data_IF_412611785199
#
_entry.id   IF_412611785199
#
_cell.length_a   1.000
_cell.length_b   1.000
_cell.length_c   1.000
_cell.angle_alpha   90.00
_cell.angle_beta   90.00
_cell.angle_gamma   90.00
#
_symmetry.space_group_name_H-M   'P 1'
#
loop_
_entity.id
_entity.type
_entity.pdbx_description
1 polymer ?
#
# COMPACT_ATOMS: atom_id res chain seq x y z
N UNK A 1 15.86 28.31 9.63
CA UNK A 1 15.79 27.15 9.08
C UNK A 1 16.45 25.90 9.33
N UNK A 2 15.64 24.77 9.53
CA UNK A 2 16.04 23.76 10.17
C UNK A 2 16.82 23.08 9.05
N UNK A 3 18.21 22.75 9.26
CA UNK A 3 19.35 22.04 8.16
C UNK A 3 19.56 20.49 9.25
N UNK A 4 19.38 19.31 8.22
CA UNK A 4 19.92 18.42 8.66
C UNK A 4 21.03 17.63 8.27
N UNK A 5 22.39 17.36 8.77
CA UNK A 5 23.74 16.52 8.71
C UNK A 5 23.44 15.57 8.44
N UNK A 6 22.53 14.45 9.23
CA UNK A 6 22.80 13.28 8.71
C UNK A 6 20.99 12.85 8.43
N UNK A 7 21.09 11.65 8.13
CA UNK A 7 19.95 11.09 8.29
C UNK A 7 19.48 10.48 9.43
N UNK A 8 20.11 10.16 10.76
CA UNK A 8 19.59 9.89 11.73
C UNK A 8 18.54 11.25 12.65
N UNK A 9 19.43 12.18 12.55
CA UNK A 9 18.52 13.75 12.52
C UNK A 9 17.66 14.05 11.87
N UNK A 10 17.50 13.32 10.59
CA UNK A 10 15.94 13.72 9.60
C UNK A 10 14.89 12.57 10.19
N UNK A 11 15.34 11.22 10.80
CA UNK A 11 14.38 10.69 11.54
C UNK A 11 13.46 11.08 12.43
N UNK A 12 14.89 11.48 13.38
CA UNK A 12 14.48 12.40 14.60
C UNK A 12 13.49 13.06 15.02
N UNK A 13 13.68 13.99 12.89
CA UNK A 13 12.67 14.88 13.05
C UNK A 13 11.47 14.39 12.22
N UNK A 14 11.32 13.39 11.69
CA UNK A 14 9.84 12.88 11.14
C UNK A 14 9.23 12.16 11.99
N UNK A 15 9.89 11.63 13.15
CA UNK A 15 9.70 10.86 14.31
C UNK A 15 8.25 12.21 15.07
N UNK A 16 9.22 12.89 15.52
CA UNK A 16 8.36 14.41 16.06
C UNK A 16 7.51 14.72 15.79
N UNK A 17 7.32 14.53 14.25
CA UNK A 17 5.63 15.00 13.59
C UNK A 17 4.74 14.08 14.10
N UNK A 18 5.24 13.04 14.22
CA UNK A 18 4.17 12.08 14.51
C UNK A 18 3.50 11.35 13.37
N UNK A 19 3.76 10.09 13.28
CA UNK A 19 3.14 9.64 12.35
C UNK A 19 2.02 8.99 11.78
N UNK A 20 1.39 9.69 13.03
CA UNK A 20 -0.50 9.50 13.36
C UNK A 20 -1.03 10.89 13.43
N UNK A 21 -0.47 11.93 13.17
CA UNK A 21 -1.26 13.76 13.58
C UNK A 21 -1.53 13.44 12.22
N UNK A 22 -2.94 13.60 11.91
CA UNK A 22 -3.16 14.38 10.84
C UNK A 22 -4.22 15.35 11.08
N UNK A 23 -4.20 15.81 10.14
CA UNK A 23 -5.12 16.78 9.96
C UNK A 23 -5.92 17.04 8.49
N UNK A 24 -7.03 16.81 8.11
CA UNK A 24 -7.67 16.61 6.99
C UNK A 24 -7.94 18.05 6.23
N UNK A 25 -6.43 18.56 6.24
CA UNK A 25 -6.87 19.60 4.99
C UNK A 25 -5.74 19.96 3.98
N UNK A 26 -5.83 20.18 3.00
CA UNK A 26 -4.58 20.81 1.88
C UNK A 26 -3.77 21.97 2.10
N UNK A 27 -4.19 22.74 2.76
CA UNK A 27 -3.57 23.96 2.83
C UNK A 27 -2.52 24.35 2.93
N UNK A 28 -1.70 23.49 3.83
CA UNK A 28 0.01 23.43 3.96
C UNK A 28 0.09 22.99 2.99
N UNK A 29 0.24 21.75 2.21
CA UNK A 29 0.05 21.36 0.83
C UNK A 29 0.40 22.42 -0.39
N UNK A 30 -1.14 23.29 -0.55
CA UNK A 30 -1.02 23.86 -1.45
C UNK A 30 0.22 25.61 -1.36
N UNK A 31 -0.09 25.46 0.19
CA UNK A 31 1.25 27.22 0.61
C UNK A 31 2.35 26.60 0.30
N UNK A 32 2.97 25.35 0.20
CA UNK A 32 4.19 24.62 0.31
C UNK A 32 4.78 24.94 -1.25
N UNK A 33 3.67 24.13 -2.28
CA UNK A 33 3.90 24.30 -3.71
C UNK A 33 3.49 25.70 -4.27
N UNK A 34 2.70 26.59 -3.95
CA UNK A 34 2.62 28.05 -4.36
C UNK A 34 3.99 28.35 -4.20
N UNK A 35 4.68 28.31 -3.03
CA UNK A 35 5.82 28.99 -2.40
C UNK A 35 6.88 28.42 -3.67
N UNK A 36 7.06 26.99 -3.78
CA UNK A 36 8.46 26.13 -4.47
C UNK A 36 8.33 26.34 -5.98
N UNK A 37 6.80 26.02 -6.30
CA UNK A 37 6.43 25.84 -7.76
C UNK A 37 6.47 24.28 -7.76
N UNK A 38 5.35 23.61 -8.28
CA UNK A 38 5.25 22.47 -8.80
C UNK A 38 5.61 21.77 -9.71
N UNK A 39 6.11 20.43 -9.31
CA UNK A 39 6.82 20.34 -10.41
C UNK A 39 5.84 19.50 -11.73
N UNK A 40 6.48 19.36 -12.86
CA UNK A 40 5.20 19.25 -14.23
C UNK A 40 5.85 17.61 -14.10
N UNK A 41 5.35 16.97 -13.75
CA UNK A 41 5.06 15.25 -13.69
C UNK A 41 3.84 14.88 -13.76
N UNK A 42 3.95 13.92 -14.99
CA UNK A 42 2.83 12.98 -15.19
C UNK A 42 2.65 12.41 -13.88
N UNK A 43 1.29 12.14 -12.91
CA UNK A 43 1.64 11.52 -12.05
C UNK A 43 -0.28 10.47 -12.29
N UNK A 44 0.07 9.61 -11.68
CA UNK A 44 -1.08 8.44 -11.28
C UNK A 44 -1.05 8.05 -9.97
N UNK A 45 -2.28 8.26 -9.59
CA UNK A 45 -2.52 8.50 -8.49
C UNK A 45 -3.74 6.92 -7.90
N UNK A 46 -3.80 6.38 -6.74
CA UNK A 46 -3.99 5.36 -6.43
C UNK A 46 -4.41 4.98 -5.16
N UNK A 47 -6.06 5.19 -5.33
CA UNK A 47 -6.68 5.43 -4.11
C UNK A 47 -7.41 4.11 -3.67
N UNK A 48 -7.87 3.48 -2.28
CA UNK A 48 -8.39 2.55 -2.41
C UNK A 48 -8.54 1.92 -0.70
N UNK A 49 -8.81 1.12 -0.13
CA UNK A 49 -9.12 0.45 0.84
C UNK A 49 -7.86 -0.75 1.23
N UNK A 50 -8.37 -1.64 -0.15
CA UNK A 50 -6.97 -2.55 -0.06
C UNK A 50 -6.59 -3.07 -1.44
N UNK A 51 -5.45 -3.14 -1.85
CA UNK A 51 -4.90 -3.12 -3.27
C UNK A 51 -4.16 -1.91 -3.53
N UNK A 52 -3.62 -0.79 -2.90
CA UNK A 52 -3.50 0.35 -3.51
C UNK A 52 -1.84 0.08 -3.57
N UNK A 53 -1.13 -0.51 -2.96
CA UNK A 53 0.59 -0.17 -2.58
C UNK A 53 0.48 -2.07 -3.79
N UNK A 54 -0.18 -2.73 -4.04
CA UNK A 54 -0.23 -4.00 -5.46
C UNK A 54 0.06 -3.40 -6.33
N UNK A 55 -1.47 -2.71 -6.59
CA UNK A 55 -1.90 -1.96 -7.99
C UNK A 55 -0.56 -0.71 -8.20
N UNK A 56 -0.13 -0.20 -7.47
CA UNK A 56 1.67 1.03 -7.38
C UNK A 56 2.62 -0.36 -8.01
N UNK A 57 2.88 -1.28 -7.33
CA UNK A 57 3.67 -2.48 -8.17
C UNK A 57 3.74 -2.54 -9.40
N UNK A 58 2.13 -3.25 -9.46
CA UNK A 58 2.05 -3.49 -10.73
C UNK A 58 2.12 -2.28 -11.89
N UNK A 59 1.39 -1.19 -11.99
CA UNK A 59 1.44 -0.09 -12.76
C UNK A 59 3.22 0.34 -12.99
N UNK A 60 3.54 0.08 -11.70
CA UNK A 60 5.27 1.10 -11.79
C UNK A 60 6.65 -0.61 -12.57
N UNK A 61 5.48 -1.76 -12.28
CA UNK A 61 6.59 -2.70 -13.04
C UNK A 61 6.44 -2.42 -14.49
N UNK A 62 4.52 -2.08 -15.10
CA UNK A 62 4.88 -2.13 -16.41
C UNK A 62 5.01 -0.63 -17.10
N UNK A 63 5.12 0.22 -16.55
CA UNK A 63 5.48 1.37 -17.04
C UNK A 63 6.89 0.99 -17.54
N UNK A 64 8.09 0.36 -16.27
CA UNK A 64 9.36 0.16 -16.24
C UNK A 64 9.64 -1.06 -17.59
N UNK A 65 8.62 -2.04 -18.02
CA UNK A 65 9.14 -2.63 -18.98
C UNK A 65 8.86 -2.34 -20.08
N UNK A 66 7.92 -0.98 -20.47
CA UNK A 66 8.16 -0.04 -21.45
C UNK A 66 9.17 0.96 -21.76
N UNK A 67 10.09 1.16 -20.59
CA UNK A 67 11.06 1.76 -20.22
C UNK A 67 11.11 3.27 -20.06
N UNK A 68 10.03 3.84 -19.29
CA UNK A 68 9.65 4.76 -18.10
C UNK A 68 10.76 4.60 -17.35
N UNK A 69 10.89 5.91 -17.08
CA UNK A 69 11.57 6.11 -15.74
C UNK A 69 10.55 6.84 -14.99
N UNK A 70 10.28 5.80 -13.85
CA UNK A 70 9.27 5.43 -12.99
C UNK A 70 9.60 6.11 -11.51
N UNK A 71 9.42 7.42 -10.80
CA UNK A 71 8.85 7.41 -9.59
C UNK A 71 7.63 6.91 -8.53
N UNK A 72 7.72 6.16 -7.49
CA UNK A 72 6.92 5.51 -6.86
C UNK A 72 6.82 5.85 -4.99
N UNK A 73 5.90 6.43 -5.19
CA UNK A 73 5.23 6.69 -3.39
C UNK A 73 4.14 5.53 -3.10
N UNK A 74 5.18 4.65 -2.09
CA UNK A 74 4.29 3.61 -1.26
C UNK A 74 4.11 4.16 0.25
N UNK A 75 2.83 3.30 0.59
CA UNK A 75 2.62 3.98 2.39
C UNK A 75 2.22 2.32 2.92
N UNK A 76 2.36 1.80 4.20
CA UNK A 76 3.62 2.47 4.83
C UNK A 76 4.37 1.50 4.07
N UNK A 77 5.94 1.75 5.27
CA UNK A 77 7.02 1.17 5.22
C UNK A 77 6.99 0.19 6.11
N UNK A 78 7.79 -0.66 5.65
CA UNK A 78 8.09 -2.08 6.87
C UNK A 78 9.20 -1.50 7.76
N UNK A 79 10.26 -1.30 7.57
CA UNK A 79 11.78 -1.18 8.28
C UNK A 79 12.12 0.02 8.44
N UNK A 80 12.01 0.91 7.03
CA UNK A 80 12.75 1.77 6.85
C UNK A 80 11.73 3.17 6.32
N UNK A 81 11.75 4.25 6.62
CA UNK A 81 10.93 5.27 5.66
C UNK A 81 11.48 5.37 4.20
N UNK A 82 12.65 4.76 4.38
CA UNK A 82 13.11 5.16 2.51
C UNK A 82 12.51 4.57 1.40
N UNK A 83 11.67 3.38 1.87
CA UNK A 83 11.18 2.12 1.28
C UNK A 83 9.76 3.13 0.70
N UNK A 84 9.47 4.24 1.20
CA UNK A 84 8.22 4.59 0.51
C UNK A 84 8.79 5.43 -0.27
N UNK A 85 9.65 6.23 -1.13
CA UNK A 85 9.73 6.70 -2.36
C UNK A 85 11.28 6.23 -2.71
N UNK A 86 10.90 5.57 -4.42
CA UNK A 86 11.85 4.89 -4.92
C UNK A 86 11.69 5.35 -6.40
N UNK A 87 13.11 5.40 -7.05
CA UNK A 87 13.09 5.40 -8.47
C UNK A 87 13.04 4.20 -9.15
N UNK A 88 13.11 3.73 -10.36
CA UNK A 88 12.55 2.43 -10.93
C UNK A 88 13.20 1.26 -9.82
N UNK A 89 12.47 1.40 -8.71
CA UNK A 89 12.10 -0.01 -7.61
C UNK A 89 13.00 0.25 -6.65
N UNK A 90 14.25 1.24 -6.95
CA UNK A 90 15.35 1.46 -5.93
C UNK A 90 15.00 2.33 -4.84
N UNK A 91 15.23 2.61 -3.57
CA UNK A 91 14.84 3.11 -2.63
C UNK A 91 16.85 4.56 -2.33
N UNK A 92 16.14 5.29 -2.57
CA UNK A 92 17.02 6.40 -1.99
C UNK A 92 17.90 6.15 -1.32
N UNK A 93 19.11 7.01 -1.42
CA UNK A 93 20.60 6.86 -0.32
C UNK A 93 20.06 7.77 0.33
N UNK A 94 20.91 7.34 2.04
CA UNK A 94 20.56 8.12 3.00
C UNK A 94 20.63 9.82 3.11
N UNK A 95 21.96 9.78 1.83
CA UNK A 95 22.17 11.10 1.83
C UNK A 95 21.45 11.78 0.67
N UNK A 96 20.68 11.58 0.23
CA UNK A 96 19.62 11.43 -1.09
C UNK A 96 18.61 12.21 0.19
N UNK A 97 17.90 11.41 0.86
CA UNK A 97 16.89 11.84 1.63
C UNK A 97 17.28 13.04 2.64
N UNK A 98 18.42 13.34 3.02
CA UNK A 98 19.32 14.62 3.28
C UNK A 98 18.78 15.68 2.82
N UNK A 99 19.51 15.43 1.37
CA UNK A 99 19.67 16.87 0.53
C UNK A 99 18.20 16.93 0.40
N UNK A 100 17.38 16.18 0.20
CA UNK A 100 16.26 16.50 -0.45
C UNK A 100 15.14 17.08 0.79
N UNK A 101 15.37 16.85 2.63
CA UNK A 101 15.15 16.81 3.41
C UNK A 101 15.52 18.55 3.50
N UNK A 102 16.27 18.78 3.85
CA UNK A 102 17.22 20.51 3.43
C UNK A 102 16.79 21.27 2.18
N UNK A 103 16.20 20.64 1.12
CA UNK A 103 15.46 21.42 -0.02
C UNK A 103 14.26 21.77 0.39
N UNK A 104 13.56 21.12 0.58
CA UNK A 104 12.09 21.27 1.57
C UNK A 104 12.21 21.95 2.62
N UNK A 105 12.82 22.20 3.24
CA UNK A 105 13.19 22.80 4.46
C UNK A 105 13.68 24.38 4.20
N UNK A 106 14.00 24.59 2.96
CA UNK A 106 14.07 25.57 2.22
C UNK A 106 13.06 27.00 1.99
N UNK A 107 11.96 26.10 1.99
CA UNK A 107 10.95 26.26 1.32
C UNK A 107 9.85 27.13 2.99
N UNK A 108 9.44 28.14 2.52
CA UNK A 108 8.35 28.55 3.33
C UNK A 108 7.20 27.87 4.02
N UNK A 109 6.82 27.55 5.37
CA UNK A 109 6.02 26.91 5.53
C UNK A 109 6.36 25.47 6.05
N UNK A 110 7.84 24.68 4.88
CA UNK A 110 7.79 23.42 5.66
C UNK A 110 7.74 22.61 7.18
N UNK A 111 7.84 23.71 7.96
CA UNK A 111 7.86 23.23 9.52
C UNK A 111 6.29 23.05 9.57
N UNK A 112 5.41 23.05 8.91
CA UNK A 112 4.48 23.25 9.36
C UNK A 112 3.78 22.04 8.47
N UNK A 113 4.38 20.97 8.11
CA UNK A 113 3.88 20.20 7.22
C UNK A 113 3.96 18.86 8.18
N UNK A 114 2.86 17.64 8.00
CA UNK A 114 2.76 17.21 8.95
C UNK A 114 3.71 16.01 8.06
N UNK A 115 3.76 14.62 9.19
CA UNK A 115 4.55 13.52 8.33
C UNK A 115 4.61 12.69 7.09
N UNK A 116 3.25 12.66 6.78
CA UNK A 116 2.70 12.21 5.35
C UNK A 116 3.08 13.35 4.25
N UNK A 117 2.60 14.26 4.86
CA UNK A 117 2.86 15.55 3.69
C UNK A 117 4.63 15.89 3.40
N UNK A 118 5.45 15.93 4.64
CA UNK A 118 6.46 16.22 4.56
C UNK A 118 6.83 14.76 3.58
N UNK A 119 7.11 13.57 3.75
CA UNK A 119 7.15 12.50 2.72
C UNK A 119 6.65 12.82 1.61
N UNK A 120 5.47 13.25 0.98
CA UNK A 120 5.06 13.53 0.20
C UNK A 120 5.79 14.82 -1.06
N UNK A 121 6.06 15.52 -0.30
CA UNK A 121 6.94 16.66 -0.76
C UNK A 121 8.10 16.02 -1.68
N UNK A 122 9.02 15.51 -0.31
CA UNK A 122 10.06 14.72 -0.71
C UNK A 122 10.13 13.71 -1.48
N UNK A 123 9.31 13.17 -1.79
CA UNK A 123 8.37 12.49 -3.34
C UNK A 123 8.72 12.73 -4.24
N UNK A 124 8.26 14.16 -4.00
CA UNK A 124 8.09 14.75 -5.83
C UNK A 124 9.60 15.64 -6.33
N UNK A 125 10.05 16.22 -5.18
CA UNK A 125 11.10 16.69 -5.48
C UNK A 125 12.06 15.86 -5.68
N UNK A 126 12.46 14.32 -5.17
CA UNK A 126 13.09 13.25 -5.61
C UNK A 126 12.85 12.51 -7.31
N UNK A 127 11.24 12.78 -7.43
CA UNK A 127 11.04 12.68 -8.91
C UNK A 127 11.70 13.46 -9.78
N UNK A 128 11.09 14.86 -9.68
CA UNK A 128 11.94 16.35 -10.26
C UNK A 128 13.62 15.98 -10.45
N UNK A 129 14.05 15.68 -9.20
CA UNK A 129 15.52 15.63 -9.59
C UNK A 129 16.22 14.52 -10.49
N UNK A 130 15.16 13.64 -10.24
CA UNK A 130 15.76 12.04 -11.00
C UNK A 130 14.91 12.08 -12.30
N UNK A 131 14.46 13.55 -12.72
CA UNK A 131 13.68 13.41 -14.01
C UNK A 131 13.01 12.09 -14.52
N UNK A 132 11.86 12.01 -13.74
CA UNK A 132 11.15 10.66 -13.82
C UNK A 132 9.97 11.04 -15.04
N UNK A 133 9.86 9.95 -15.88
CA UNK A 133 8.81 10.12 -16.80
C UNK A 133 7.14 10.27 -16.39
N UNK A 134 7.09 9.64 -15.18
CA UNK A 134 6.20 8.75 -14.47
C UNK A 134 5.65 9.33 -12.68
N UNK A 135 5.35 9.57 -11.81
CA UNK A 135 4.98 9.57 -10.83
C UNK A 135 4.09 8.99 -10.82
N UNK A 136 4.14 7.29 -9.78
CA UNK A 136 2.97 6.41 -9.02
C UNK A 136 2.71 6.82 -8.18
N UNK A 137 1.76 7.29 -7.61
CA UNK A 137 1.39 7.64 -5.80
C UNK A 137 0.49 7.19 -5.29
N UNK A 138 0.48 6.56 -4.37
CA UNK A 138 -0.13 6.12 -3.26
C UNK A 138 -0.85 6.84 -2.38
N UNK A 139 -2.18 6.74 -2.27
CA UNK A 139 -2.93 7.46 -1.34
C UNK A 139 -2.67 7.05 0.38
N UNK A 140 -1.97 8.22 1.25
CA UNK A 140 -2.16 7.16 2.33
C UNK A 140 -3.49 7.01 3.55
N UNK A 141 -4.28 7.86 3.04
CA UNK A 141 -5.88 7.85 3.88
C UNK A 141 -6.64 8.65 3.27
N UNK A 142 -8.24 7.85 2.89
CA UNK A 142 -8.91 8.70 2.66
C UNK A 142 -8.82 8.97 1.15
N UNK A 143 -9.07 10.13 0.53
CA UNK A 143 -8.53 10.63 -0.57
C UNK A 143 -9.02 12.11 -1.29
N UNK A 144 -9.64 12.86 -0.21
CA UNK A 144 -10.15 13.82 -0.43
C UNK A 144 -9.65 15.11 0.13
N UNK A 145 -8.58 14.52 1.11
CA UNK A 145 -7.64 15.46 1.78
C UNK A 145 -6.59 14.74 2.39
N UNK A 146 -5.86 13.64 1.29
CA UNK A 146 -4.60 12.94 0.86
C UNK A 146 -3.68 14.06 0.39
N UNK A 147 -2.58 14.03 1.33
CA UNK A 147 -1.43 14.88 0.35
C UNK A 147 -1.02 15.27 -1.09
N UNK A 148 -1.30 13.35 -1.72
CA UNK A 148 -1.29 13.21 -2.41
C UNK A 148 -2.05 14.23 -4.30
N UNK A 149 -3.30 14.25 -3.90
CA UNK A 149 -4.39 15.12 -4.22
C UNK A 149 -3.59 16.61 -4.90
N UNK A 150 -2.86 17.22 -3.47
CA UNK A 150 -2.68 18.60 -4.16
C UNK A 150 -1.88 18.69 -5.57
N UNK A 151 -1.00 17.28 -5.59
CA UNK A 151 -0.27 17.48 -7.27
C UNK A 151 -1.16 17.81 -8.58
N UNK A 152 -2.37 17.39 -8.22
CA UNK A 152 -3.65 17.49 -9.11
C UNK A 152 -3.26 16.66 -10.27
N UNK A 153 -3.44 14.83 -9.88
CA UNK A 153 -3.60 13.85 -10.74
C UNK A 153 -3.89 13.63 -12.10
N UNK A 154 -3.64 13.51 -13.11
CA UNK A 154 -3.84 12.85 -14.37
C UNK A 154 -4.87 12.34 -14.60
N UNK A 155 -4.49 11.56 -13.59
CA UNK A 155 -5.10 10.14 -14.02
C UNK A 155 -5.62 9.17 -12.30
N UNK A 156 -6.75 9.20 -12.21
CA UNK A 156 -6.71 8.36 -10.36
C UNK A 156 -7.70 7.16 -10.34
N UNK A 157 -6.51 5.82 -10.06
CA UNK A 157 -6.91 4.34 -9.89
C UNK A 157 -7.97 4.31 -8.53
N UNK A 158 -8.74 3.54 -8.98
CA UNK A 158 -9.70 3.29 -7.67
C UNK A 158 -9.55 1.77 -7.50
N UNK A 159 -8.57 0.98 -6.45
CA UNK A 159 -8.68 -0.03 -6.33
C UNK A 159 -9.98 -0.28 -5.06
N UNK A 160 -10.22 -1.39 -4.82
CA UNK A 160 -11.77 -2.26 -4.07
C UNK A 160 -11.36 -1.31 -2.56
N UNK A 161 -12.46 -0.17 -2.56
CA UNK A 161 -13.06 0.69 -1.16
C UNK A 161 -13.92 -1.16 -0.36
N UNK A 162 -13.40 -0.88 1.21
CA UNK A 162 -13.98 -1.47 1.66
C UNK A 162 -14.09 -0.84 2.97
N UNK A 163 -14.39 -1.57 4.43
CA UNK A 163 -14.36 -0.83 5.50
C UNK A 163 -12.87 -1.13 6.32
N UNK A 164 -12.35 -0.12 6.63
CA UNK A 164 -11.64 0.60 6.98
C UNK A 164 -11.34 2.05 7.79
N UNK A 165 -10.53 1.71 9.04
CA UNK A 165 -10.08 3.67 9.64
C UNK A 165 -11.55 4.35 9.42
N UNK A 166 -12.50 3.76 10.27
CA UNK A 166 -13.74 3.70 10.05
C UNK A 166 -13.91 5.32 11.56
N UNK A 167 -12.97 5.78 12.30
CA UNK A 167 -12.94 6.79 13.36
C UNK A 167 -12.54 7.80 12.72
N UNK A 168 -12.02 7.66 11.45
CA UNK A 168 -11.53 8.97 10.26
C UNK A 168 -12.08 9.34 9.94
N UNK A 169 -12.94 8.17 8.66
CA UNK A 169 -13.71 8.58 7.63
C UNK A 169 -15.39 7.96 7.25
N UNK A 170 -15.41 7.42 8.84
CA UNK A 170 -16.90 7.40 9.17
C UNK A 170 -17.23 5.93 8.98
N UNK A 171 -18.37 5.75 9.74
CA UNK A 171 -18.75 4.60 10.27
C UNK A 171 -19.47 3.26 8.78
N UNK A 172 -19.69 3.91 8.09
CA UNK A 172 -20.47 3.53 6.89
C UNK A 172 -19.63 3.33 5.67
N UNK A 173 -19.70 2.03 5.01
CA UNK A 173 -18.68 1.97 3.80
C UNK A 173 -19.18 3.21 2.57
N UNK A 174 -20.50 3.80 2.63
CA UNK A 174 -21.33 4.87 1.80
C UNK A 174 -20.17 6.29 2.31
N UNK A 175 -20.02 6.14 3.85
CA UNK A 175 -18.97 7.61 4.07
C UNK A 175 -17.48 7.17 3.58
N UNK A 176 -16.77 6.25 4.19
CA UNK A 176 -15.44 6.44 3.40
C UNK A 176 -15.44 6.18 1.91
N UNK A 177 -16.12 5.61 1.17
CA UNK A 177 -16.16 5.54 -0.49
C UNK A 177 -16.79 7.36 -0.89
N UNK A 178 -17.23 8.16 -0.06
CA UNK A 178 -17.60 9.49 -0.52
C UNK A 178 -16.33 10.13 -0.02
N UNK A 179 -15.46 9.80 1.00
CA UNK A 179 -14.01 10.74 1.12
C UNK A 179 -13.02 10.24 0.03
N UNK A 180 -12.98 8.86 -0.07
CA UNK A 180 -12.19 8.64 -1.14
C UNK A 180 -12.46 9.28 -2.88
N UNK A 181 -14.28 8.73 -2.66
CA UNK A 181 -14.18 8.99 -4.34
C UNK A 181 -13.93 11.17 -4.14
N UNK A 182 -13.47 11.63 -2.97
CA UNK A 182 -13.37 12.87 -3.27
C UNK A 182 -11.65 13.16 -3.78
N UNK A 183 -11.23 12.36 -4.12
CA UNK A 183 -9.73 11.92 -4.68
C UNK A 183 -10.08 12.32 -6.45
N UNK A 184 -11.49 12.44 -7.07
CA UNK A 184 -11.83 12.47 -8.59
C UNK A 184 -11.70 14.30 -8.98
N UNK A 185 -11.30 14.66 -9.87
CA UNK A 185 -10.93 15.76 -9.41
C UNK A 185 -11.36 16.62 -10.41
N UNK A 186 -11.90 17.66 -10.36
CA UNK A 186 -12.46 18.95 -11.78
C UNK A 186 -12.73 18.82 -13.10
N UNK A 187 -13.16 17.80 -13.90
CA UNK A 187 -12.66 17.48 -15.43
C UNK A 187 -11.67 15.93 -15.67
N UNK A 188 -11.40 15.91 -14.33
CA UNK A 188 -10.39 14.90 -14.31
C UNK A 188 -10.90 13.56 -15.04
N UNK A 189 -10.05 12.22 -14.58
CA UNK A 189 -10.20 10.94 -15.22
C UNK A 189 -10.13 9.73 -14.10
N UNK A 190 -11.11 9.07 -13.87
CA UNK A 190 -10.87 8.12 -13.25
C UNK A 190 -11.02 6.67 -13.63
N UNK A 191 -10.32 5.64 -13.42
CA UNK A 191 -10.78 4.30 -13.55
C UNK A 191 -10.75 3.46 -12.30
N UNK A 192 -12.13 2.43 -12.72
CA UNK A 192 -12.41 1.73 -11.43
C UNK A 192 -12.11 0.04 -11.64
N UNK A 193 -11.85 -0.60 -11.00
CA UNK A 193 -12.46 -1.67 -11.12
C UNK A 193 -13.79 -2.59 -10.43
N UNK A 194 -14.10 -3.26 -9.76
CA UNK A 194 -15.49 -3.88 -9.18
C UNK A 194 -15.51 -3.28 -8.35
N UNK A 195 -16.45 -2.49 -7.80
CA UNK A 195 -16.66 -1.91 -6.05
C UNK A 195 -18.06 -2.70 -5.81
N UNK A 196 -17.86 -2.62 -4.42
CA UNK A 196 -19.60 -2.90 -3.54
C UNK A 196 -20.38 -1.94 -4.06
N UNK A 197 -21.86 -2.02 -4.54
CA UNK A 197 -22.61 -1.16 -4.83
C UNK A 197 -22.68 0.63 -4.18
N UNK A 198 -22.89 0.27 -2.94
CA UNK A 198 -22.50 1.48 -2.34
C UNK A 198 -21.18 2.64 -2.57
N UNK A 199 -20.12 2.05 -2.87
CA UNK A 199 -19.09 2.67 -3.17
C UNK A 199 -19.21 2.96 -4.31
N UNK A 200 -19.70 2.32 -5.49
CA UNK A 200 -19.62 2.70 -6.62
C UNK A 200 -20.48 3.65 -6.99
N UNK A 201 -21.76 3.70 -6.06
CA UNK A 201 -22.46 5.16 -6.47
C UNK A 201 -21.85 6.62 -6.03
N UNK A 202 -21.34 5.96 -4.91
CA UNK A 202 -20.16 7.41 -4.27
C UNK A 202 -19.48 7.95 -5.38
N UNK A 203 -18.84 6.79 -6.04
CA UNK A 203 -17.97 7.03 -6.93
C UNK A 203 -18.53 7.64 -8.20
N UNK A 204 -19.51 6.90 -8.44
CA UNK A 204 -20.33 8.28 -10.01
C UNK A 204 -21.39 9.36 -9.66
N UNK A 205 -21.69 9.28 -8.15
CA UNK A 205 -21.80 11.21 -7.41
C UNK A 205 -20.92 11.54 -7.87
N UNK A 206 -19.75 11.49 -7.42
CA UNK A 206 -18.73 12.58 -7.36
C UNK A 206 -18.17 12.96 -8.39
N UNK A 207 -18.06 11.62 -9.70
CA UNK A 207 -17.69 11.71 -11.19
C UNK A 207 -18.56 12.93 -11.75
N UNK A 208 -20.22 12.49 -11.17
CA UNK A 208 -20.81 13.87 -11.97
C UNK A 208 -20.37 14.87 -11.66
N UNK A 209 -20.87 15.06 -10.44
CA UNK A 209 -20.45 16.67 -9.71
C UNK A 209 -19.29 17.27 -9.80
N UNK A 210 -18.29 16.46 -11.03
CA UNK A 210 -17.06 17.75 -11.21
C UNK A 210 -16.80 17.31 -12.32
N UNK A 211 -17.62 16.86 -13.18
CA UNK A 211 -17.55 16.62 -14.56
C UNK A 211 -16.54 15.57 -15.09
N UNK A 212 -16.13 14.78 -14.16
CA UNK A 212 -15.30 13.90 -14.50
C UNK A 212 -15.79 12.53 -15.35
N UNK A 213 -14.80 12.03 -16.19
CA UNK A 213 -15.13 10.58 -16.57
C UNK A 213 -14.28 9.70 -15.93
N UNK A 214 -15.53 8.87 -15.70
CA UNK A 214 -15.19 7.62 -14.53
C UNK A 214 -15.28 6.64 -15.21
N UNK A 215 -13.99 5.62 -15.65
CA UNK A 215 -14.12 4.46 -16.63
C UNK A 215 -14.28 3.30 -16.12
N UNK A 216 -14.54 2.46 -16.87
CA UNK A 216 -14.43 0.67 -15.81
C UNK A 216 -13.53 0.16 -16.93
N UNK A 217 -12.50 -0.75 -15.74
CA UNK A 217 -11.44 -1.67 -16.07
C UNK A 217 -11.60 -2.42 -17.50
N UNK A 218 -13.05 -3.25 -17.18
CA UNK A 218 -13.20 -4.12 -18.10
C UNK A 218 -13.36 -3.34 -19.84
N UNK A 219 -13.82 -2.32 -20.04
CA UNK A 219 -13.72 -1.20 -21.27
C UNK A 219 -12.16 -0.92 -21.78
N UNK A 220 -11.04 -0.99 -20.68
CA UNK A 220 -9.53 -0.21 -21.28
C UNK A 220 -8.85 -1.65 -21.54
N UNK A 221 -8.85 -2.26 -19.85
CA UNK A 221 -8.30 -3.32 -20.17
C UNK A 221 -9.07 -5.11 -19.99
N UNK A 222 -9.31 -5.94 -21.48
CA UNK A 222 -9.70 -7.27 -21.35
C UNK A 222 -9.10 -7.60 -19.98
N UNK A 223 -9.72 -9.01 -20.36
CA UNK A 223 -9.18 -10.16 -19.34
C UNK A 223 -7.66 -9.75 -19.63
N UNK A 224 -7.20 -10.42 -18.36
CA UNK A 224 -5.86 -10.11 -18.00
C UNK A 224 -5.02 -11.29 -18.60
N UNK A 225 -5.65 -12.35 -18.88
CA UNK A 225 -5.46 -13.74 -19.36
C UNK A 225 -4.71 -14.65 -18.33
N UNK A 226 -3.97 -15.66 -19.22
CA UNK A 226 -3.51 -16.69 -18.64
C UNK A 226 -2.15 -16.23 -18.34
N UNK A 227 -1.53 -14.83 -17.46
CA UNK A 227 -0.60 -14.62 -16.95
C UNK A 227 -0.37 -15.20 -15.65
N UNK A 228 1.11 -15.64 -15.62
CA UNK A 228 1.65 -15.93 -14.22
C UNK A 228 1.99 -14.95 -13.20
N UNK A 229 0.84 -14.01 -12.62
CA UNK A 229 1.14 -12.32 -12.24
C UNK A 229 2.66 -12.95 -11.00
N UNK A 230 3.49 -11.71 -10.79
CA UNK A 230 4.41 -11.43 -9.99
C UNK A 230 3.89 -11.68 -8.53
N UNK A 231 2.84 -10.91 -8.25
CA UNK A 231 2.15 -11.00 -7.06
C UNK A 231 1.06 -12.19 -7.44
N UNK A 232 1.15 -13.28 -6.19
CA UNK A 232 0.30 -14.35 -6.13
C UNK A 232 -1.22 -13.76 -4.92
N UNK A 233 -1.88 -14.56 -5.64
CA UNK A 233 -3.49 -14.44 -4.76
C UNK A 233 -4.74 -14.00 -6.09
N UNK A 234 -5.84 -14.73 -6.13
CA UNK A 234 -6.85 -14.27 -6.72
C UNK A 234 -7.40 -12.67 -6.87
N UNK A 235 -7.00 -12.52 -5.72
CA UNK A 235 -7.63 -10.91 -6.26
C UNK A 235 -6.17 -9.87 -6.58
N UNK A 236 -5.04 -10.28 -6.88
CA UNK A 236 -4.27 -9.41 -7.33
C UNK A 236 -4.49 -9.42 -8.98
N UNK A 237 -5.45 -10.43 -9.60
CA UNK A 237 -5.87 -10.15 -11.06
C UNK A 237 -7.03 -8.90 -11.30
N UNK A 238 -7.59 -8.80 -10.19
CA UNK A 238 -8.35 -7.48 -9.96
C UNK A 238 -7.22 -6.17 -9.72
N UNK A 239 -6.39 -6.31 -9.36
CA UNK A 239 -5.27 -4.69 -9.21
C UNK A 239 -4.49 -4.91 -10.45
N UNK A 240 -3.50 -6.00 -10.92
CA UNK A 240 -3.51 -6.14 -12.06
C UNK A 240 -4.12 -5.90 -13.26
N UNK A 241 -5.36 -5.76 -13.48
CA UNK A 241 -6.14 -5.04 -14.43
C UNK A 241 -6.51 -3.68 -13.94
N UNK A 242 -6.58 -3.42 -12.89
CA UNK A 242 -6.46 -1.93 -12.97
C UNK A 242 -5.14 -1.13 -13.33
N UNK A 243 -3.82 -2.09 -12.83
CA UNK A 243 -2.84 -1.05 -13.37
C UNK A 243 -2.59 -1.47 -14.79
N UNK A 244 -3.15 -2.33 -15.36
CA UNK A 244 -3.07 -2.26 -17.20
C UNK A 244 -3.85 -1.26 -17.83
N UNK A 245 -5.17 -1.15 -16.89
CA UNK A 245 -6.02 -0.47 -17.59
C UNK A 245 -5.45 0.97 -17.23
N UNK A 246 -4.75 1.79 -16.66
CA UNK A 246 -4.16 2.88 -16.12
C UNK A 246 -2.85 2.81 -17.21
N UNK A 247 -2.01 1.66 -17.25
CA UNK A 247 -0.85 1.92 -17.59
C UNK A 247 -1.37 2.39 -19.58
N UNK A 248 -2.17 1.93 -19.40
CA UNK A 248 -2.64 1.48 -21.38
C UNK A 248 -3.65 3.08 -21.45
N UNK A 249 -4.49 3.79 -20.76
CA UNK A 249 -4.89 4.69 -20.46
C UNK A 249 -3.59 6.14 -20.54
N UNK A 250 -2.96 5.53 -19.82
CA UNK A 250 -1.86 6.84 -19.66
C UNK A 250 -0.89 6.73 -21.29
N UNK A 251 -0.68 5.61 -21.29
CA UNK A 251 0.21 5.15 -22.65
C UNK A 251 -0.40 5.91 -23.92
N UNK A 252 -1.85 5.65 -23.80
CA UNK A 252 -2.71 6.20 -25.16
C UNK A 252 -2.39 7.66 -24.99
N UNK A 253 -2.63 8.36 -24.13
CA UNK A 253 -2.73 9.91 -23.72
C UNK A 253 -1.42 10.97 -23.98
N UNK A 254 -0.04 9.99 -24.21
CA UNK A 254 1.02 10.08 -24.65
C UNK A 254 1.43 9.66 -25.89
N UNK A 255 0.88 8.50 -26.86
CA UNK A 255 1.32 8.37 -28.06
C UNK A 255 2.30 7.18 -27.94
N UNK A 256 2.58 6.73 -26.22
CA UNK A 256 3.35 5.60 -26.41
C UNK A 256 3.18 4.65 -26.94
N UNK A 257 4.15 3.42 -26.95
CA UNK A 257 3.05 2.11 -28.03
C UNK A 257 3.63 1.32 -26.65
N UNK A 258 2.24 0.32 -26.78
CA UNK A 258 2.04 -0.57 -25.69
C UNK A 258 2.16 -2.29 -26.87
N UNK A 259 2.38 -3.11 -26.01
CA UNK A 259 2.32 -4.31 -26.81
C UNK A 259 2.48 -5.83 -25.89
N UNK A 260 1.65 -6.68 -25.93
CA UNK A 260 1.01 -7.31 -25.24
C UNK A 260 2.14 -8.24 -24.56
N UNK A 261 3.67 -8.44 -25.17
CA UNK A 261 4.71 -9.08 -24.10
C UNK A 261 5.12 -8.54 -23.62
N UNK A 262 5.80 -6.93 -23.98
CA UNK A 262 6.18 -6.34 -22.90
C UNK A 262 5.30 -6.01 -21.64
N UNK A 263 3.98 -5.80 -21.76
CA UNK A 263 2.91 -6.12 -20.50
C UNK A 263 2.89 -7.03 -19.78
N UNK A 264 3.00 -8.34 -20.32
CA UNK A 264 3.07 -9.34 -19.71
C UNK A 264 4.07 -9.53 -18.85
N UNK A 265 5.61 -9.23 -19.31
CA UNK A 265 6.82 -9.24 -18.53
C UNK A 265 6.53 -8.29 -17.59
N UNK A 266 5.98 -6.98 -17.36
CA UNK A 266 5.73 -6.22 -16.52
C UNK A 266 4.79 -6.55 -15.64
N UNK A 267 3.96 -7.19 -16.18
CA UNK A 267 2.96 -8.21 -14.83
C UNK A 267 3.35 -9.68 -14.04
N UNK A 268 4.17 -9.77 -15.02
CA UNK A 268 5.23 -11.18 -14.43
C UNK A 268 6.40 -10.49 -13.22
N UNK A 269 6.93 -9.65 -13.18
CA UNK A 269 7.65 -8.99 -12.92
C UNK A 269 7.57 -7.97 -11.95
N UNK A 270 6.08 -7.95 -11.00
CA UNK A 270 5.71 -6.99 -10.10
C UNK A 270 6.26 -7.64 -9.33
N UNK A 271 6.81 -6.67 -8.01
CA UNK A 271 7.16 -7.41 -6.54
C UNK A 271 6.84 -6.36 -5.82
N UNK A 272 5.99 -6.86 -4.49
CA UNK A 272 6.13 -5.89 -3.11
C UNK A 272 5.95 -7.01 -1.94
N UNK A 273 6.77 -6.54 -0.68
CA UNK A 273 6.86 -7.70 0.32
C UNK A 273 5.78 -7.76 0.47
N UNK A 274 5.66 -8.77 1.53
CA UNK A 274 4.29 -8.97 2.42
C UNK A 274 2.46 -9.22 1.68
N UNK A 275 3.19 -9.33 0.26
CA UNK A 275 1.65 -10.01 -0.74
C UNK A 275 1.70 -11.12 -0.92
N UNK A 276 1.35 -12.21 0.00
CA UNK A 276 1.53 -13.82 0.02
C UNK A 276 2.52 -13.99 -0.84
N UNK A 277 3.59 -13.05 -0.31
CA UNK A 277 5.24 -13.12 -0.40
C UNK A 277 4.84 -14.62 0.48
N UNK A 278 6.19 -15.94 -0.54
CA UNK A 278 6.49 -17.22 -0.42
C UNK A 278 7.79 -17.14 -0.13
N UNK A 279 8.49 -17.51 1.00
CA UNK A 279 9.79 -17.22 1.27
C UNK A 279 10.44 -18.81 1.97
N UNK A 280 11.48 -19.00 1.75
CA UNK A 280 12.60 -19.87 2.71
C UNK A 280 12.99 -19.10 3.51
N UNK A 281 12.81 -19.88 5.12
CA UNK A 281 13.78 -19.20 6.22
C UNK A 281 13.65 -20.75 7.45
N UNK A 282 15.04 -20.64 7.43
CA UNK A 282 16.01 -21.65 8.39
C UNK A 282 15.18 -23.24 7.56
N UNK A 283 14.99 -23.64 6.57
CA UNK A 283 14.65 -24.67 6.13
C UNK A 283 12.95 -24.73 5.90
N UNK A 284 12.12 -23.57 6.60
CA UNK A 284 10.84 -24.08 6.46
C UNK A 284 10.36 -23.23 5.34
N UNK A 285 8.97 -23.31 4.87
CA UNK A 285 8.30 -22.48 3.38
C UNK A 285 7.69 -21.41 4.74
N UNK A 286 7.66 -20.31 4.42
CA UNK A 286 6.85 -19.37 4.96
C UNK A 286 5.96 -18.28 4.07
N UNK A 287 4.47 -18.21 4.10
CA UNK A 287 3.80 -17.46 3.90
C UNK A 287 3.81 -15.88 4.23
N UNK A 288 4.51 -15.07 3.72
CA UNK A 288 4.18 -13.39 4.49
C UNK A 288 2.81 -12.81 3.80
N UNK A 289 2.17 -12.20 4.72
CA UNK A 289 1.26 -11.37 4.23
C UNK A 289 0.37 -10.28 4.72
N UNK A 290 0.48 -9.15 4.19
CA UNK A 290 -0.15 -7.84 5.03
C UNK A 290 -1.60 -7.40 5.55
N UNK A 291 -2.85 -8.74 5.50
CA UNK A 291 -3.74 -8.65 5.54
C UNK A 291 -4.00 -8.21 7.02
N UNK A 292 -4.77 -7.47 7.47
CA UNK A 292 -5.08 -6.87 8.83
C UNK A 292 -6.66 -6.43 9.06
N UNK A 293 -7.20 -6.81 8.00
CA UNK A 293 -8.89 -6.23 8.41
C UNK A 293 -9.61 -7.45 7.59
N UNK A 294 -10.76 -7.21 7.93
CA UNK A 294 -11.85 -8.64 7.99
C UNK A 294 -11.74 -8.46 6.04
N UNK A 295 -11.78 -7.99 5.08
CA UNK A 295 -11.89 -8.25 3.75
C UNK A 295 -10.57 -8.09 3.03
N UNK A 296 -9.23 -8.31 3.54
CA UNK A 296 -8.21 -8.07 3.46
C UNK A 296 -8.26 -9.79 3.75
N UNK A 297 -8.20 -10.58 5.10
CA UNK A 297 -8.32 -11.78 5.47
C UNK A 297 -9.34 -12.21 4.28
N UNK A 298 -10.39 -12.04 4.08
CA UNK A 298 -10.75 -12.64 3.09
C UNK A 298 -10.53 -13.01 1.72
N UNK A 299 -10.10 -12.19 1.39
CA UNK A 299 -8.90 -12.17 -0.06
C UNK A 299 -8.20 -13.35 -0.23
N UNK A 300 -7.40 -12.97 1.49
CA UNK A 300 -6.21 -13.95 1.68
C UNK A 300 -6.31 -15.42 1.76
N UNK A 301 -7.78 -16.03 2.40
CA UNK A 301 -8.53 -17.05 2.31
C UNK A 301 -9.00 -17.63 0.80
N UNK A 302 -9.16 -16.65 0.23
CA UNK A 302 -9.58 -17.15 -1.31
C UNK A 302 -8.01 -17.58 -2.03
N UNK A 303 -7.28 -16.58 -1.67
CA UNK A 303 -5.81 -17.04 -1.98
C UNK A 303 -5.61 -18.10 -2.22
N UNK A 304 -5.26 -18.65 -0.54
CA UNK A 304 -4.82 -19.76 -0.02
C UNK A 304 -5.39 -20.78 -0.88
N UNK A 305 -6.98 -21.01 -1.27
CA UNK A 305 -7.53 -22.00 -1.25
C UNK A 305 -7.35 -22.09 -2.72
N UNK A 306 -7.28 -21.00 -3.80
CA UNK A 306 -6.66 -20.91 -5.30
C UNK A 306 -5.75 -21.29 -5.53
N UNK A 307 -4.75 -21.41 -4.61
CA UNK A 307 -3.04 -21.98 -4.94
C UNK A 307 -3.30 -23.21 -4.36
N UNK A 308 -4.23 -24.06 -3.94
CA UNK A 308 -4.45 -25.42 -3.30
C UNK A 308 -3.61 -25.54 -1.83
N UNK A 309 -3.59 -24.41 -1.28
CA UNK A 309 -2.63 -24.37 0.03
C UNK A 309 -3.72 -24.33 1.22
N UNK A 310 -2.94 -24.86 2.22
CA UNK A 310 -3.08 -25.28 3.73
C UNK A 310 -2.19 -25.22 4.60
N UNK A 311 -2.22 -23.87 5.36
CA UNK A 311 -1.46 -23.45 6.04
C UNK A 311 -1.25 -24.51 7.09
N UNK A 312 0.03 -24.91 7.41
CA UNK A 312 0.39 -26.59 8.65
C UNK A 312 0.03 -25.08 10.66
N UNK A 313 0.57 -24.00 9.92
CA UNK A 313 0.47 -23.01 11.33
C UNK A 313 0.29 -21.89 10.97
N UNK A 314 -0.53 -20.71 11.84
CA UNK A 314 -0.59 -19.22 11.44
C UNK A 314 0.08 -18.86 12.32
N UNK A 315 1.31 -17.39 11.88
CA UNK A 315 1.74 -16.52 12.98
C UNK A 315 0.55 -15.54 12.88
N UNK A 316 0.00 -14.77 13.72
CA UNK A 316 -1.42 -13.90 13.45
C UNK A 316 -1.25 -13.00 14.92
N UNK A 317 -1.01 -11.66 14.83
CA UNK A 317 -1.14 -10.80 15.49
C UNK A 317 -1.88 -9.20 14.86
N UNK A 318 -2.44 -8.71 15.45
CA UNK A 318 -3.49 -7.31 14.85
C UNK A 318 -2.98 -6.10 16.24
N UNK A 319 -3.23 -4.83 15.64
CA UNK A 319 -3.26 -3.54 16.34
C UNK A 319 -4.90 -3.30 17.19
N UNK A 320 -5.01 -2.57 18.32
CA UNK A 320 -5.99 -2.64 19.12
C UNK A 320 -6.74 -2.09 18.10
N UNK A 321 -6.83 -0.70 17.15
CA UNK A 321 -7.89 -0.39 16.78
C UNK A 321 -8.77 -1.06 15.35
N UNK A 322 -7.91 -2.42 15.45
CA UNK A 322 -8.76 -3.32 14.62
C UNK A 322 -9.96 -3.72 14.90
N UNK A 323 -10.96 -4.00 14.38
CA UNK A 323 -12.14 -4.76 14.77
C UNK A 323 -11.41 -6.21 14.54
N UNK A 324 -11.35 -6.70 15.47
CA UNK A 324 -10.93 -8.13 16.14
C UNK A 324 -12.18 -9.19 15.62
N UNK A 325 -13.27 -8.84 15.74
CA UNK A 325 -14.60 -9.92 16.36
C UNK A 325 -14.81 -10.16 14.90
N UNK A 326 -15.04 -9.23 14.08
CA UNK A 326 -15.33 -9.81 12.36
C UNK A 326 -14.42 -10.49 11.45
N UNK A 327 -12.89 -10.31 12.13
CA UNK A 327 -11.72 -11.19 12.15
C UNK A 327 -11.36 -12.55 12.20
N UNK A 328 -12.14 -12.76 13.44
CA UNK A 328 -12.04 -14.26 14.23
C UNK A 328 -12.67 -15.53 13.39
N UNK A 329 -13.74 -15.37 12.43
CA UNK A 329 -13.89 -16.26 12.02
C UNK A 329 -13.15 -16.46 10.72
N UNK A 330 -12.24 -15.77 10.11
CA UNK A 330 -11.82 -15.64 8.78
C UNK A 330 -10.44 -16.12 9.83
N UNK A 331 -9.68 -16.00 10.86
CA UNK A 331 -8.52 -16.06 11.04
C UNK A 331 -8.54 -17.57 11.31
N UNK A 332 -9.81 -18.08 11.71
CA UNK A 332 -9.72 -19.70 12.47
C UNK A 332 -9.99 -20.33 11.11
N UNK A 333 -10.67 -20.03 10.15
CA UNK A 333 -10.36 -20.52 8.55
C UNK A 333 -9.12 -20.48 7.75
N UNK A 334 -7.78 -20.03 8.66
CA UNK A 334 -6.51 -19.87 8.06
C UNK A 334 -5.95 -21.44 7.78
N UNK A 335 -6.31 -21.89 8.92
CA UNK A 335 -5.53 -23.27 9.39
C UNK A 335 -6.12 -24.04 10.08
N UNK A 336 -6.23 -25.63 10.22
CA UNK A 336 -6.58 -26.33 11.04
C UNK A 336 -5.66 -26.63 12.22
N UNK A 337 -4.12 -26.39 11.91
CA UNK A 337 -3.64 -26.80 13.31
C UNK A 337 -3.37 -25.20 14.03
N UNK A 338 -2.34 -25.02 14.49
CA UNK A 338 -2.15 -23.73 15.84
C UNK A 338 -2.04 -22.96 15.15
N UNK A 339 -2.58 -22.02 15.87
CA UNK A 339 -2.37 -20.63 15.69
C UNK A 339 -1.95 -19.44 16.85
N UNK A 340 -0.36 -19.22 16.92
CA UNK A 340 0.57 -18.99 17.49
C UNK A 340 0.42 -17.00 17.61
N UNK A 341 0.28 -16.20 18.68
CA UNK A 341 0.24 -15.32 18.55
C UNK A 341 1.18 -14.02 19.37
N UNK A 342 2.16 -13.58 18.56
CA UNK A 342 3.75 -13.05 19.37
C UNK A 342 2.93 -12.08 20.11
N UNK A 343 3.94 -11.49 21.71
CA UNK A 343 3.83 -10.45 21.65
C UNK A 343 4.60 -9.10 21.07
N UNK A 344 3.73 -7.88 19.97
CA UNK A 344 4.33 -6.89 19.58
C UNK A 344 4.87 -6.08 20.27
N UNK A 345 5.91 -5.24 19.58
CA UNK A 345 6.22 -4.09 20.05
C UNK A 345 5.57 -2.84 19.89
N UNK A 346 5.59 -1.78 20.76
CA UNK A 346 4.97 -0.35 20.34
C UNK A 346 3.35 -0.11 21.16
N UNK A 347 2.59 1.08 21.18
CA UNK A 347 1.93 1.28 21.56
C UNK A 347 0.47 1.09 21.25
N UNK A 348 0.33 0.21 19.60
CA UNK A 348 -0.40 0.30 19.73
C UNK A 348 -1.15 -1.51 19.49
N UNK A 349 0.06 -1.90 19.82
CA UNK A 349 -0.49 -3.75 19.41
C UNK A 349 -1.24 -4.15 20.33
N UNK A 350 -2.05 -4.60 20.19
CA UNK A 350 -3.37 -5.65 20.87
C UNK A 350 -2.49 -6.84 21.79
N UNK A 351 -3.58 -6.90 23.26
CA UNK A 351 -2.68 -7.99 23.73
C UNK A 351 -2.75 -9.19 23.11
N UNK A 352 -1.58 -9.84 23.19
CA UNK A 352 -1.37 -11.03 22.72
C UNK A 352 -1.86 -12.62 23.30
N UNK A 353 -2.36 -12.12 24.58
CA UNK A 353 -3.57 -13.38 25.59
C UNK A 353 -4.43 -13.07 25.05
N UNK A 354 -4.81 -11.44 25.03
CA UNK A 354 -6.60 -11.48 24.92
C UNK A 354 -6.92 -11.92 23.51
N UNK A 355 -6.16 -11.74 22.55
CA UNK A 355 -5.99 -11.93 20.74
C UNK A 355 -6.36 -13.71 21.05
N UNK A 356 -5.50 -14.49 21.58
CA UNK A 356 -5.54 -15.80 21.44
C UNK A 356 -6.76 -16.20 22.18
N UNK A 357 -7.22 -15.94 23.55
CA UNK A 357 -8.26 -16.47 24.14
C UNK A 357 -9.62 -15.99 23.08
N UNK A 358 -9.47 -15.08 22.66
CA UNK A 358 -10.95 -14.90 21.66
C UNK A 358 -10.95 -15.75 20.20
N UNK A 359 -9.82 -16.11 19.75
CA UNK A 359 -9.17 -16.92 18.76
C UNK A 359 -10.05 -18.38 19.24
N UNK A 360 -9.30 -18.88 19.92
CA UNK A 360 -10.00 -20.18 21.58
C UNK A 360 -8.78 -21.09 21.56
N UNK A 361 -9.17 -22.21 20.99
CA UNK A 361 -8.42 -23.54 21.67
C UNK A 361 -7.02 -23.45 20.99
N UNK A 362 -7.09 -23.59 19.69
CA UNK A 362 -6.03 -23.34 18.83
C UNK A 362 -5.15 -22.09 19.04
N UNK A 363 -5.11 -21.70 19.77
CA UNK A 363 -4.85 -20.36 19.51
C UNK A 363 -3.69 -20.04 20.97
N UNK A 364 -2.38 -19.56 21.11
CA UNK A 364 -2.01 -19.91 21.98
C UNK A 364 -0.76 -18.32 21.75
N UNK A 365 -0.41 -17.87 22.61
CA UNK A 365 0.54 -16.47 23.47
C UNK A 365 2.07 -16.87 23.27
N UNK A 366 2.64 -16.41 22.58
CA UNK A 366 3.99 -16.42 22.16
C UNK A 366 4.93 -15.47 23.08
N UNK A 367 6.01 -15.21 23.33
CA UNK A 367 6.78 -14.13 23.93
C UNK A 367 7.13 -13.21 22.58
N UNK A 368 7.49 -14.19 21.43
CA UNK A 368 8.19 -13.05 20.38
C UNK A 368 7.64 -14.00 18.97
N UNK A 369 7.80 -13.22 18.18
CA UNK A 369 8.05 -13.54 16.90
C UNK A 369 8.75 -14.81 16.19
N UNK A 370 10.03 -14.82 16.64
CA UNK A 370 11.19 -15.72 16.61
C UNK A 370 10.57 -17.37 17.52
N UNK A 371 9.63 -16.45 18.49
CA UNK A 371 9.05 -17.93 19.48
C UNK A 371 8.14 -18.75 18.68
N UNK A 372 7.40 -17.63 18.12
CA UNK A 372 6.03 -18.32 17.26
C UNK A 372 6.62 -19.13 16.02
N UNK A 373 7.79 -18.46 15.41
CA UNK A 373 7.88 -19.10 14.15
C UNK A 373 8.78 -20.53 14.40
N UNK A 374 9.81 -20.75 15.72
CA UNK A 374 10.12 -21.82 16.07
C UNK A 374 9.60 -22.94 16.94
N UNK A 375 8.55 -22.66 17.66
CA UNK A 375 7.29 -23.32 18.10
C UNK A 375 6.25 -24.52 17.45
N UNK A 376 6.77 -25.15 17.57
CA UNK A 376 5.24 -26.45 16.94
C UNK A 376 6.41 -27.34 16.27
N UNK A 377 5.72 -28.95 15.82
CA UNK A 377 6.07 -29.65 15.23
C UNK A 377 6.30 -29.37 14.02
N UNK A 378 7.16 -30.13 12.83
CA UNK A 378 6.92 -29.39 11.35
C UNK A 378 5.65 -30.06 10.86
N UNK A 379 4.91 -28.87 11.00
CA UNK A 379 3.04 -28.91 10.34
C UNK A 379 3.53 -29.54 8.83
N UNK A 380 2.57 -30.21 8.30
CA UNK A 380 2.53 -30.23 7.30
C UNK A 380 1.82 -29.17 6.50
N UNK A 381 2.59 -28.30 5.81
CA UNK A 381 2.66 -27.61 4.88
C UNK A 381 2.90 -25.97 5.76
N UNK A 382 2.77 -24.81 4.69
CA UNK A 382 3.75 -23.65 4.95
C UNK A 382 3.15 -22.52 6.35
N UNK A 383 4.22 -22.07 7.32
CA UNK A 383 3.58 -21.39 8.15
C UNK A 383 3.54 -19.58 7.69
N UNK A 384 1.94 -19.53 7.64
CA UNK A 384 1.11 -17.91 7.08
C UNK A 384 1.63 -16.99 8.52
N UNK A 385 2.52 -15.96 7.90
CA UNK A 385 2.52 -14.82 8.95
C UNK A 385 1.74 -13.70 8.43
N UNK A 386 0.61 -13.33 9.13
CA UNK A 386 -0.45 -12.17 9.04
C UNK A 386 -0.84 -11.68 9.99
N UNK A 387 -1.88 -10.66 9.30
CA UNK A 387 -2.61 -10.21 10.86
C UNK A 387 -2.30 -8.52 10.89
N UNK A 388 -1.18 -8.02 10.77
CA UNK A 388 -0.09 -6.82 11.01
C UNK A 388 1.05 -6.54 10.08
N UNK A 389 0.79 -5.49 9.72
CA UNK A 389 2.37 -4.36 8.62
C UNK A 389 3.39 -4.84 9.76
N UNK A 390 2.85 -4.16 10.80
CA UNK A 390 4.25 -4.26 12.22
C UNK A 390 5.14 -5.66 12.62
N UNK A 391 3.90 -6.71 12.51
CA UNK A 391 4.36 -8.24 12.27
C UNK A 391 5.23 -8.26 11.76
N UNK A 392 5.03 -7.56 9.89
CA UNK A 392 5.88 -8.19 9.40
C UNK A 392 6.86 -7.48 8.99
N UNK A 393 7.02 -6.06 9.53
CA UNK A 393 7.97 -5.30 9.50
C UNK A 393 9.43 -5.97 10.65
N UNK A 394 8.75 -6.86 11.76
CA UNK A 394 9.93 -7.41 12.86
C UNK A 394 10.24 -8.19 12.23
N UNK A 395 9.91 -9.29 10.89
CA UNK A 395 10.23 -9.97 10.17
C UNK A 395 11.58 -9.54 9.38
N UNK A 396 11.32 -8.41 8.66
CA UNK A 396 11.90 -8.40 7.87
C UNK A 396 13.30 -7.61 8.30
N UNK A 397 13.30 -7.22 9.77
CA UNK A 397 14.15 -6.30 10.49
C UNK A 397 15.24 -7.55 10.64
N UNK A 398 14.93 -8.59 10.95
CA UNK A 398 15.72 -9.36 10.80
C UNK A 398 16.38 -10.30 9.82
N UNK A 399 15.81 -10.15 8.58
CA UNK A 399 15.23 -10.99 7.51
C UNK A 399 15.56 -9.72 6.31
N UNK A 400 16.41 -8.67 6.10
CA UNK A 400 16.13 -7.45 5.28
C UNK A 400 16.17 -8.30 3.74
N UNK A 401 16.81 -9.27 3.96
CA UNK A 401 17.08 -9.35 2.16
C UNK A 401 16.43 -9.94 1.34
N UNK A 402 14.47 -9.99 2.50
CA UNK A 402 13.30 -10.61 1.90
C UNK A 402 12.44 -9.01 1.18
N UNK A 403 13.14 -8.03 1.24
CA UNK A 403 12.12 -6.85 1.25
C UNK A 403 12.23 -6.07 -0.26
N UNK A 404 13.39 -6.76 -0.88
CA UNK A 404 13.64 -6.96 -2.28
C UNK A 404 13.54 -8.33 -2.88
N UNK A 405 13.35 -8.22 -4.61
CA UNK A 405 13.14 -8.98 -5.34
C UNK A 405 14.23 -9.54 -5.78
#
# INVERSE_FOLDING_TARGET
>A
MKHFSTYSELCDYMDRLGLFHMDLTLGRMEAFWAARGLPDIPMIHVVGTNGKGSTCAFLTSLARAHGQKVGTFTSPHFVSPRERIQVNRRMLSEQTWVDLANEAMSVPGAEDLTYFEFQTCLAMLAFEQAGVNLAVMEAGLGGRFDATVAFKPSLTLFAPIGMDHEKILGPTLSDIARDKAGAILEGGVALTGPQEPEAMIRLQERAEAVHARLVYTVDVAGPVGAVRLGLKGIHQTANARLALAGWRWFAAGRSLRTDHITERFGLESAFLPGRFQRVEHDGRELILDGAHNAHALTALNAALKSEGIRPGKVVFACLRDKNLTDMLPLIRSLTDGPILVPAMHGERAADNQTIARAIGERASASESLQAALSTGPDAQGPTLVCGSLYLLAEFYILNPRFLTA
#
